data_IF_222523355113
#
_entry.id   IF_222523355113
#
_cell.length_a   1.000
_cell.length_b   1.000
_cell.length_c   1.000
_cell.angle_alpha   90.00
_cell.angle_beta   90.00
_cell.angle_gamma   90.00
#
_symmetry.space_group_name_H-M   'P 1'
#
loop_
_entity.id
_entity.type
_entity.pdbx_description
1 polymer ?
#
# COMPACT_ATOMS: atom_id res chain seq x y z
N UNK A 1 6.44 2.34 15.59
CA UNK A 1 5.57 3.41 15.21
C UNK A 1 5.92 4.40 14.51
N UNK A 2 7.11 5.29 15.14
CA UNK A 2 7.59 6.77 13.91
C UNK A 2 7.84 6.35 12.70
N UNK A 3 8.25 5.34 12.22
CA UNK A 3 8.66 4.26 10.63
C UNK A 3 7.49 4.44 10.39
N UNK A 4 5.74 3.85 10.47
CA UNK A 4 4.68 3.81 10.26
C UNK A 4 4.01 5.25 9.68
N UNK A 5 4.26 5.94 10.56
CA UNK A 5 3.88 7.07 10.95
C UNK A 5 4.68 8.38 9.36
N UNK A 6 5.53 7.93 9.57
CA UNK A 6 6.45 8.52 8.53
C UNK A 6 6.60 8.23 7.63
N UNK A 7 5.98 6.87 7.20
CA UNK A 7 5.89 6.43 5.52
C UNK A 7 4.53 6.70 5.17
N UNK A 8 3.62 6.48 6.10
CA UNK A 8 2.26 7.51 5.71
C UNK A 8 1.80 8.61 5.67
N UNK A 9 2.60 9.84 6.24
CA UNK A 9 2.92 11.12 5.56
C UNK A 9 3.72 11.41 4.40
N UNK A 10 4.78 10.54 4.28
CA UNK A 10 5.49 10.04 2.85
C UNK A 10 4.59 10.40 1.51
N UNK A 11 3.55 9.24 1.82
CA UNK A 11 2.43 8.84 0.81
C UNK A 11 1.56 9.85 1.12
N UNK A 12 1.05 10.81 1.86
CA UNK A 12 0.21 11.54 1.71
C UNK A 12 0.24 12.93 1.02
N UNK A 13 1.79 13.07 1.74
CA UNK A 13 2.78 13.93 0.26
C UNK A 13 2.87 13.98 -1.02
N UNK A 14 2.66 12.77 -1.58
CA UNK A 14 2.78 12.38 -3.22
C UNK A 14 1.23 12.29 -3.60
N UNK A 15 -0.12 11.86 -2.51
CA UNK A 15 -1.53 11.86 -2.88
C UNK A 15 -1.71 13.66 -2.75
N UNK A 16 -1.10 14.21 -1.79
CA UNK A 16 -1.50 16.06 -1.93
C UNK A 16 -0.83 16.56 -3.18
N UNK A 17 0.03 16.09 -3.65
CA UNK A 17 1.25 16.91 -4.93
C UNK A 17 0.14 16.30 -5.84
N UNK A 18 -0.16 15.49 -6.35
CA UNK A 18 -1.02 14.46 -7.50
C UNK A 18 -2.18 15.51 -7.63
N UNK A 19 -3.42 14.82 -6.17
CA UNK A 19 -4.81 15.19 -6.08
C UNK A 19 -5.12 16.04 -4.63
N UNK A 20 -4.25 17.17 -4.45
CA UNK A 20 -4.58 17.74 -3.27
C UNK A 20 -5.80 18.77 -4.07
N UNK A 21 -5.68 19.46 -5.21
CA UNK A 21 -6.65 20.45 -6.15
C UNK A 21 -7.78 20.17 -6.21
N UNK A 22 -7.72 18.73 -5.95
CA UNK A 22 -9.30 17.31 -6.11
C UNK A 22 -10.08 17.27 -4.62
N UNK A 23 -9.49 17.53 -4.12
CA UNK A 23 -9.94 16.53 -2.66
C UNK A 23 -9.98 17.68 -1.49
N UNK A 24 -10.99 17.66 -0.55
CA UNK A 24 -11.32 18.57 0.61
C UNK A 24 -10.59 17.50 1.60
N UNK A 25 -10.39 18.53 2.73
CA UNK A 25 -10.01 17.92 3.87
C UNK A 25 -10.37 17.05 4.90
N UNK A 26 -11.30 16.41 4.57
CA UNK A 26 -11.94 15.52 5.44
C UNK A 26 -11.85 14.22 4.16
N UNK A 27 -11.47 14.56 2.89
CA UNK A 27 -11.03 13.31 2.07
C UNK A 27 -10.09 13.18 2.44
N UNK A 28 -9.13 14.03 2.87
CA UNK A 28 -7.55 14.40 3.15
C UNK A 28 -7.38 13.15 4.38
N UNK A 29 -8.14 13.61 5.28
CA UNK A 29 -8.23 12.74 6.58
C UNK A 29 -8.48 11.49 6.12
N UNK A 30 -9.28 10.98 5.19
CA UNK A 30 -9.52 9.22 4.95
C UNK A 30 -8.69 8.89 4.20
N UNK A 31 -8.25 9.83 3.73
CA UNK A 31 -6.64 9.15 2.80
C UNK A 31 -5.92 9.31 4.00
N UNK A 32 -5.37 9.84 4.52
CA UNK A 32 -4.08 10.13 5.90
C UNK A 32 -4.44 8.26 6.84
N UNK A 33 -6.02 8.82 7.25
CA UNK A 33 -5.89 6.98 8.09
C UNK A 33 -6.25 5.90 7.06
N UNK A 34 -6.39 5.78 5.86
CA UNK A 34 -6.31 4.70 4.88
C UNK A 34 -4.70 4.22 4.84
N UNK A 35 -4.01 5.31 4.51
CA UNK A 35 -2.51 4.82 4.14
C UNK A 35 -1.73 4.41 5.75
N UNK A 36 -1.97 5.24 7.01
CA UNK A 36 -1.73 4.24 8.11
C UNK A 36 -2.11 3.04 8.37
N UNK A 37 -2.99 2.49 7.67
CA UNK A 37 -3.66 1.09 8.24
C UNK A 37 -2.44 0.71 7.23
N UNK A 38 -2.71 0.75 5.82
CA UNK A 38 -1.48 0.32 4.90
C UNK A 38 -0.28 -0.45 5.48
N UNK A 39 0.62 1.17 5.86
CA UNK A 39 1.88 1.16 5.89
C UNK A 39 1.92 0.00 7.38
N UNK A 40 0.54 -0.30 8.47
CA UNK A 40 0.89 -1.68 9.16
C UNK A 40 0.83 -2.54 8.49
N UNK A 41 -0.15 -2.78 7.68
CA UNK A 41 -0.35 -4.22 7.04
C UNK A 41 1.07 -4.35 6.41
N UNK A 42 1.32 -3.77 5.77
CA UNK A 42 2.92 -3.49 4.91
C UNK A 42 3.99 -3.86 5.75
N UNK A 43 4.20 -3.14 6.98
CA UNK A 43 5.17 -3.75 7.96
C UNK A 43 5.11 -4.98 8.13
N UNK A 44 4.08 -5.64 8.81
CA UNK A 44 3.15 -6.89 8.48
C UNK A 44 3.85 -7.86 7.94
N UNK A 45 3.73 -7.66 6.56
CA UNK A 45 4.01 -8.56 5.09
C UNK A 45 5.80 -8.43 5.26
N UNK A 46 6.34 -7.31 5.53
CA UNK A 46 7.12 -7.25 5.46
C UNK A 46 8.58 -7.98 6.79
N UNK A 47 7.66 -8.43 7.41
CA UNK A 47 7.74 -9.43 8.92
C UNK A 47 8.00 -10.25 8.31
N UNK A 48 6.76 -11.08 7.75
CA UNK A 48 7.02 -12.28 7.42
C UNK A 48 7.94 -13.26 6.99
N UNK A 49 8.37 -14.16 7.16
CA UNK A 49 9.04 -15.20 6.58
C UNK A 49 8.35 -15.71 5.29
N UNK A 50 9.16 -15.08 4.42
CA UNK A 50 8.71 -16.28 3.10
C UNK A 50 9.86 -16.72 2.59
N UNK A 51 9.56 -18.45 2.25
CA UNK A 51 10.46 -19.21 1.73
C UNK A 51 11.19 -18.91 0.14
N UNK A 52 12.24 -18.77 0.32
CA UNK A 52 13.12 -18.60 -1.30
C UNK A 52 12.26 -19.21 -2.18
N UNK A 53 11.74 -20.48 -2.27
CA UNK A 53 10.90 -21.27 -2.92
C UNK A 53 9.24 -21.07 -2.96
N UNK A 54 8.76 -20.06 -2.08
CA UNK A 54 7.52 -20.05 -2.11
C UNK A 54 6.98 -19.16 -3.41
N UNK A 55 6.28 -19.91 -3.82
CA UNK A 55 5.25 -19.43 -5.78
C UNK A 55 4.37 -18.64 -4.89
N UNK A 56 3.78 -18.15 -6.04
CA UNK A 56 2.94 -17.05 -5.80
C UNK A 56 1.41 -17.81 -5.62
N UNK A 57 0.41 -17.18 -4.46
CA UNK A 57 -0.51 -18.12 -4.41
C UNK A 57 -1.60 -18.46 -5.53
N UNK A 58 -1.57 -17.46 -6.76
CA UNK A 58 -2.02 -17.55 -7.44
C UNK A 58 -0.64 -17.68 -8.82
N UNK A 59 -1.01 -19.16 -9.47
CA UNK A 59 0.14 -19.29 -10.72
C UNK A 59 -0.47 -17.86 -12.07
N UNK A 60 0.27 -17.46 -12.02
CA UNK A 60 0.44 -16.35 -13.51
C UNK A 60 -0.53 -17.71 -14.51
N UNK A 61 -1.69 -17.46 -14.94
CA UNK A 61 -2.53 -18.00 -15.94
C UNK A 61 -2.98 -16.83 -16.99
N UNK A 62 -1.73 -17.03 -18.23
CA UNK A 62 -1.52 -16.14 -19.13
C UNK A 62 -3.24 -15.97 -20.07
N UNK A 63 -3.59 -14.67 -20.61
CA UNK A 63 -4.89 -14.06 -20.87
C UNK A 63 -5.00 -15.02 -22.21
N UNK A 64 -5.56 -16.38 -22.61
CA UNK A 64 -5.47 -17.01 -24.05
C UNK A 64 -4.64 -18.23 -23.97
N UNK A 65 -4.22 -18.97 -22.99
CA UNK A 65 -2.79 -19.78 -22.96
C UNK A 65 -4.60 -21.15 -22.62
N UNK A 66 -4.88 -21.23 -24.42
CA UNK A 66 -5.79 -22.79 -24.55
C UNK A 66 -4.52 -23.97 -24.96
N UNK A 67 -4.86 -24.99 -24.17
CA UNK A 67 -3.64 -25.76 -24.09
C UNK A 67 -3.03 -26.21 -25.60
#
# INVERSE_FOLDING_TARGET
MAAVADEAELFLALVRQRYGARLDEAQLALVRETLEGLARDLAALRAATIPDDAEPGQPFAAFRAEP
#
